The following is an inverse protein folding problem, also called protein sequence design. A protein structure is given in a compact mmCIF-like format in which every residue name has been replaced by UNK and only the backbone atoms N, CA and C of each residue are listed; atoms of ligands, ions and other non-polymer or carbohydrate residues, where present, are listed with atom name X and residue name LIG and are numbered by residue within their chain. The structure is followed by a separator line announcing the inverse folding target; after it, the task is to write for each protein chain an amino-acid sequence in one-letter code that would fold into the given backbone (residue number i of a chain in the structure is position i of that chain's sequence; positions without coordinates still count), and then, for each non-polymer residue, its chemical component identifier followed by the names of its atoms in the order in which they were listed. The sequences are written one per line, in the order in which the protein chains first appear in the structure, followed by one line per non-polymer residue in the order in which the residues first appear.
data_IF_493528234993
#
_entry.id   IF_493528234993
#
_cell.length_a   1.000
_cell.length_b   1.000
_cell.length_c   1.000
_cell.angle_alpha   90.00
_cell.angle_beta   90.00
_cell.angle_gamma   90.00
#
_symmetry.space_group_name_H-M   'P 1'
#
loop_
_entity.id
_entity.type
_entity.pdbx_description
1 polymer ?
#
# COMPACT_ATOMS: atom_id res chain seq x y z
N UNK A 1 4.26 -16.70 -6.55
CA UNK A 1 5.33 -15.85 -6.54
C UNK A 1 5.51 -16.58 -4.96
N UNK A 2 4.52 -16.98 -4.27
CA UNK A 2 4.55 -17.56 -2.41
C UNK A 2 5.33 -18.75 -2.28
N UNK A 3 5.79 -19.63 -3.34
CA UNK A 3 6.04 -20.81 -3.38
C UNK A 3 8.04 -20.37 -3.66
N UNK A 4 8.40 -19.49 -4.68
CA UNK A 4 9.76 -18.85 -4.23
C UNK A 4 9.86 -18.57 -2.80
N UNK A 5 9.20 -17.54 -1.96
CA UNK A 5 9.70 -16.96 -0.87
C UNK A 5 9.38 -17.68 -0.01
N UNK A 6 8.70 -18.95 -0.14
CA UNK A 6 8.68 -20.10 1.41
C UNK A 6 9.81 -21.26 0.63
N UNK A 7 11.04 -20.91 -0.41
CA UNK A 7 11.97 -21.75 -0.51
C UNK A 7 13.24 -20.74 0.28
N UNK A 8 12.85 -19.86 0.13
CA UNK A 8 14.18 -19.23 1.11
C UNK A 8 13.74 -19.58 2.67
N UNK A 9 13.56 -19.82 3.37
CA UNK A 9 12.82 -20.57 4.65
C UNK A 9 13.55 -22.00 4.97
N UNK A 10 13.96 -22.07 5.90
CA UNK A 10 14.46 -23.52 5.91
C UNK A 10 13.28 -24.10 7.23
N UNK A 11 12.86 -23.11 8.29
CA UNK A 11 12.36 -23.70 8.87
C UNK A 11 10.58 -24.32 8.67
N UNK A 12 10.18 -25.63 8.40
CA UNK A 12 8.93 -25.45 8.17
C UNK A 12 7.61 -24.41 8.62
N UNK A 13 7.75 -23.98 10.09
CA UNK A 13 7.18 -23.85 11.46
C UNK A 13 7.03 -22.31 10.77
N UNK A 14 8.38 -21.41 10.37
CA UNK A 14 8.50 -20.59 9.48
C UNK A 14 7.60 -20.34 8.46
N UNK A 15 7.38 -21.72 7.48
CA UNK A 15 6.98 -21.21 6.10
C UNK A 15 5.20 -21.36 6.38
N UNK A 16 4.80 -21.78 7.54
CA UNK A 16 2.98 -21.57 7.43
C UNK A 16 3.38 -20.43 8.49
N UNK A 17 3.60 -19.65 9.17
CA UNK A 17 3.89 -18.73 9.63
C UNK A 17 3.95 -17.52 8.49
N UNK A 18 4.55 -17.53 7.42
CA UNK A 18 4.98 -16.88 6.56
C UNK A 18 4.02 -16.88 5.60
N UNK A 19 3.60 -17.94 4.54
CA UNK A 19 2.07 -18.39 4.44
C UNK A 19 0.94 -17.44 4.47
N UNK A 20 0.33 -17.56 5.76
CA UNK A 20 -0.65 -17.13 6.35
C UNK A 20 -0.33 -15.35 6.21
N UNK A 21 0.86 -15.19 6.62
CA UNK A 21 1.22 -13.33 6.55
C UNK A 21 0.65 -12.89 5.33
N UNK A 22 1.17 -13.75 3.83
CA UNK A 22 1.41 -13.34 2.71
C UNK A 22 -0.34 -13.90 2.45
N UNK A 23 -1.02 -14.28 2.91
CA UNK A 23 -2.11 -14.66 2.08
C UNK A 23 -3.15 -13.56 2.61
N UNK A 24 -2.77 -12.83 4.43
CA UNK A 24 -3.13 -11.95 5.56
C UNK A 24 -3.28 -10.45 4.53
N UNK A 25 -1.87 -10.32 4.31
CA UNK A 25 -1.50 -8.63 4.10
C UNK A 25 -1.15 -8.65 2.30
N UNK A 26 -0.95 -9.37 1.36
CA UNK A 26 -0.78 -8.97 -0.23
C UNK A 26 -1.84 -8.64 -0.60
N UNK A 27 -3.46 -8.57 -0.33
CA UNK A 27 -4.22 -7.90 -1.32
C UNK A 27 -4.05 -6.36 -0.76
N UNK A 28 -3.97 -6.23 0.36
CA UNK A 28 -3.82 -4.98 1.00
C UNK A 28 -2.67 -4.31 0.87
N UNK A 29 -1.01 -4.52 0.74
CA UNK A 29 -0.36 -3.90 0.05
C UNK A 29 -0.44 -4.31 -1.42
N UNK A 30 -1.13 -4.79 -2.31
CA UNK A 30 -0.78 -4.07 -3.56
C UNK A 30 -1.81 -3.07 -3.27
N UNK A 31 -3.10 -2.56 -2.80
CA UNK A 31 -3.75 -1.40 -2.67
C UNK A 31 -2.88 -0.36 -2.08
N UNK A 32 -2.14 -0.14 -1.45
CA UNK A 32 -0.86 0.20 -0.88
C UNK A 32 -0.44 1.44 -2.10
N UNK A 33 0.33 0.50 -2.45
CA UNK A 33 1.67 0.44 -3.46
C UNK A 33 0.69 0.94 -4.99
N UNK A 34 -0.60 0.54 -5.57
CA UNK A 34 -1.35 1.03 -6.40
C UNK A 34 -1.70 2.38 -6.38
N UNK A 35 -1.89 2.69 -4.86
CA UNK A 35 -2.91 3.91 -4.34
C UNK A 35 -1.91 4.98 -4.86
N UNK A 36 0.07 4.74 -4.47
CA UNK A 36 1.12 5.91 -5.07
C UNK A 36 1.25 5.45 -6.48
N UNK A 37 1.54 4.47 -7.37
CA UNK A 37 1.97 4.10 -7.98
C UNK A 37 0.52 4.33 -9.77
N UNK A 38 -0.28 3.92 -9.48
CA UNK A 38 -1.57 4.37 -10.20
C UNK A 38 -1.03 2.86 -11.64
N UNK A 39 -0.31 2.18 -11.08
CA UNK A 39 0.35 0.73 -12.19
C UNK A 39 -0.15 -0.49 -11.41
N UNK A 40 -0.75 -1.26 -11.76
CA UNK A 40 -0.28 -2.89 -11.44
C UNK A 40 0.73 -3.14 -10.99
N UNK A 41 1.52 -3.17 -12.48
CA UNK A 41 2.37 -4.16 -12.81
C UNK A 41 3.32 -3.50 -11.66
N UNK A 42 3.55 -1.97 -11.47
CA UNK A 42 4.75 -1.18 -10.24
C UNK A 42 4.56 -2.04 -8.94
N UNK A 43 3.10 -1.87 -8.66
CA UNK A 43 2.48 -2.46 -7.97
C UNK A 43 2.79 -3.29 -6.61
N UNK A 44 2.79 -4.88 -7.85
CA UNK A 44 3.03 -5.96 -7.45
C UNK A 44 4.40 -6.23 -7.46
N UNK A 45 5.59 -5.28 -8.20
CA UNK A 45 7.00 -5.23 -7.89
C UNK A 45 7.04 -4.44 -6.79
N UNK A 46 6.58 -3.86 -6.44
CA UNK A 46 6.88 -2.79 -4.89
C UNK A 46 6.47 -3.87 -3.82
N UNK A 47 5.52 -4.43 -3.91
CA UNK A 47 5.10 -5.60 -2.67
C UNK A 47 5.93 -7.02 -2.95
N UNK A 48 6.00 -7.13 -3.83
CA UNK A 48 7.27 -8.49 -4.68
C UNK A 48 8.82 -7.91 -3.37
N UNK A 49 9.23 -6.87 -3.60
CA UNK A 49 10.50 -6.63 -2.80
C UNK A 49 9.84 -6.78 -1.53
N UNK A 50 9.08 -6.08 -0.86
CA UNK A 50 8.62 -5.99 0.54
C UNK A 50 8.73 -7.84 1.22
N UNK A 51 8.21 -8.32 0.24
CA UNK A 51 7.91 -9.85 0.81
C UNK A 51 9.09 -10.30 0.95
N UNK A 52 10.13 -10.30 -0.41
CA UNK A 52 11.31 -10.72 -0.50
C UNK A 52 11.81 -10.26 0.64
N UNK A 53 11.95 -8.34 1.25
CA UNK A 53 12.85 -8.35 2.21
C UNK A 53 12.23 -8.88 3.71
N UNK A 54 10.94 -9.11 3.64
CA UNK A 54 10.39 -10.25 4.75
C UNK A 54 10.75 -11.67 5.19
N UNK A 55 10.88 -12.04 4.04
CA UNK A 55 11.70 -13.51 3.91
C UNK A 55 13.27 -13.39 4.46
N UNK A 56 13.69 -12.74 3.76
CA UNK A 56 15.15 -12.51 4.39
C UNK A 56 15.59 -12.79 5.68
N UNK A 57 14.91 -11.66 6.86
CA UNK A 57 14.71 -11.28 7.91
C UNK A 57 13.45 -11.88 9.07
N UNK A 58 12.84 -13.02 8.40
CA UNK A 58 11.91 -13.72 9.36
C UNK A 58 11.94 -14.35 10.41
N UNK A 59 13.20 -14.61 10.68
CA UNK A 59 13.36 -15.09 11.54
C UNK A 59 13.70 -14.38 13.08
N UNK A 60 13.64 -13.21 12.80
CA UNK A 60 13.39 -12.10 13.70
C UNK A 60 12.39 -11.15 13.96
N UNK A 61 11.55 -11.34 12.66
CA UNK A 61 10.33 -10.61 12.42
C UNK A 61 9.25 -11.26 12.76
N UNK A 62 9.36 -12.67 12.27
CA UNK A 62 8.32 -13.80 13.16
C UNK A 62 7.93 -13.47 14.71
N UNK A 63 9.04 -13.03 15.35
CA UNK A 63 8.76 -12.89 16.82
C UNK A 63 8.10 -11.40 17.22
N UNK A 64 8.10 -10.58 16.15
CA UNK A 64 7.14 -9.71 16.94
C UNK A 64 5.68 -9.64 16.40
N UNK A 65 4.70 -8.31 17.18
CA UNK A 65 3.79 -8.44 17.23
C UNK A 65 2.87 -8.54 15.79
N UNK A 66 1.91 -9.00 15.54
CA UNK A 66 1.46 -8.91 14.01
C UNK A 66 1.41 -7.24 13.50
N UNK A 67 0.74 -6.71 14.34
CA UNK A 67 0.50 -4.95 14.12
C UNK A 67 2.52 -4.10 13.51
N UNK A 68 3.23 -4.62 14.30
CA UNK A 68 4.70 -4.11 13.73
C UNK A 68 5.13 -4.51 12.35
N UNK A 69 4.77 -6.07 11.97
CA UNK A 69 4.94 -6.86 11.36
C UNK A 69 4.50 -6.25 9.67
N UNK A 70 3.38 -5.67 10.30
CA UNK A 70 1.97 -4.85 9.73
C UNK A 70 2.81 -3.64 8.72
N UNK A 71 2.98 -3.22 9.81
CA UNK A 71 3.47 -1.54 10.59
C UNK A 71 4.78 -1.74 8.98
N UNK A 72 6.07 -2.78 9.64
CA UNK A 72 7.06 -2.92 8.68
C UNK A 72 7.00 -3.12 7.32
N UNK A 73 6.08 -4.57 7.11
CA UNK A 73 5.44 -4.32 5.50
C UNK A 73 4.92 -3.32 4.74
N UNK A 74 4.01 -2.28 5.39
CA UNK A 74 3.57 -1.53 4.62
C UNK A 74 4.57 0.07 4.45
N UNK A 75 5.66 0.17 5.41
CA UNK A 75 6.81 0.82 5.22
C UNK A 75 7.03 0.77 4.32
N UNK A 76 7.44 -0.85 4.17
CA UNK A 76 8.35 -1.15 3.14
C UNK A 76 7.68 -1.07 1.57
N UNK A 77 6.90 -1.33 1.30
CA UNK A 77 5.91 -1.23 0.31
C UNK A 77 5.79 0.37 -0.43
N UNK A 78 5.21 0.98 0.53
CA UNK A 78 5.21 2.90 0.43
C UNK A 78 7.09 3.17 0.21
N UNK A 79 8.20 2.72 0.84
CA UNK A 79 9.04 3.22 0.52
C UNK A 79 9.77 2.47 -1.28
N UNK A 80 9.42 1.49 -1.54
CA UNK A 80 9.29 0.99 -2.86
C UNK A 80 8.63 1.65 -3.98
N UNK A 81 7.41 2.07 -3.28
CA UNK A 81 6.42 2.98 -4.03
C UNK A 81 6.93 4.35 -4.67
N UNK A 82 7.46 4.98 -3.30
CA UNK A 82 8.08 6.34 -3.94
C UNK A 82 9.63 6.33 -4.74
N UNK A 83 10.48 5.46 -4.73
CA UNK A 83 11.66 5.19 -5.40
C UNK A 83 10.91 4.76 -6.89
N UNK A 84 9.97 3.94 -7.18
CA UNK A 84 9.71 3.71 -8.54
C UNK A 84 8.61 4.74 -9.27
N UNK A 85 8.04 5.83 -8.22
CA UNK A 85 7.39 6.56 -8.92
C UNK A 85 7.92 7.91 -8.85
N UNK A 86 9.48 8.20 -8.37
CA UNK A 86 10.35 9.21 -8.66
C UNK A 86 11.23 8.57 -9.63
N UNK A 87 11.98 7.40 -9.89
CA UNK A 87 12.01 6.51 -11.05
C UNK A 87 11.52 7.34 -12.42
N UNK A 88 10.20 6.89 -12.75
CA UNK A 88 9.64 7.31 -13.71
C UNK A 88 9.46 8.74 -14.04
N UNK A 89 9.34 9.64 -12.96
CA UNK A 89 9.11 10.61 -12.94
C UNK A 89 10.24 11.59 -13.84
N UNK A 90 11.79 11.09 -13.21
CA UNK A 90 12.97 11.40 -13.75
C UNK A 90 13.05 11.09 -15.12
N UNK A 91 12.59 9.64 -15.44
CA UNK A 91 12.68 9.33 -17.35
C UNK A 91 11.62 9.91 -17.85
N UNK A 92 10.36 10.35 -17.28
CA UNK A 92 9.13 11.05 -18.36
C UNK A 92 9.58 12.57 -18.30
N UNK A 93 10.89 13.57 -17.33
CA UNK A 93 11.12 15.03 -17.32
C UNK A 93 12.44 14.61 -18.59
N UNK A 94 13.30 13.19 -18.49
CA UNK A 94 13.98 13.47 -19.63
C UNK A 94 13.88 12.93 -21.22
N UNK A 95 12.90 11.85 -21.26
CA UNK A 95 11.91 11.66 -22.37
C UNK A 95 10.39 11.92 -22.36
N UNK A 96 10.78 13.00 -23.72
CA UNK A 96 9.25 14.20 -23.78
C UNK A 96 8.39 12.59 -24.74
N UNK A 97 7.79 11.59 -23.78
CA UNK A 97 6.81 10.78 -24.19
C UNK A 97 5.81 10.49 -23.21
N UNK A 98 4.66 10.46 -24.08
CA UNK A 98 3.41 9.53 -23.25
C UNK A 98 2.38 9.95 -22.00
N UNK A 99 1.72 10.48 -21.92
CA UNK A 99 0.34 10.56 -21.23
C UNK A 99 0.26 9.19 -20.25
N UNK A 100 0.38 8.94 -19.43
CA UNK A 100 0.25 7.78 -17.88
C UNK A 100 -1.15 7.76 -18.23
N UNK A 101 -0.62 6.13 -19.15
CA UNK A 101 -2.47 5.79 -19.41
C UNK A 101 -2.69 5.07 -17.64
N UNK A 102 -4.12 5.42 -17.02
CA UNK A 102 -4.96 5.24 -15.70
C UNK A 102 -5.48 3.32 -16.48
N UNK A 103 -4.65 2.62 -15.90
CA UNK A 103 -4.61 0.95 -16.07
C UNK A 103 -5.97 0.74 -15.24
N UNK A 104 -7.14 0.58 -15.18
CA UNK A 104 -7.88 0.13 -14.39
C UNK A 104 -7.64 -1.73 -13.83
N UNK A 105 -7.62 -1.12 -12.01
CA UNK A 105 -7.19 -2.42 -11.80
C UNK A 105 -8.26 -3.23 -11.82
N UNK A 106 -8.18 -4.87 -11.95
CA UNK A 106 -8.96 -5.60 -11.97
C UNK A 106 -9.07 -5.93 -10.52
N UNK A 107 -9.77 -5.33 -9.68
CA UNK A 107 -10.73 -5.09 -8.20
C UNK A 107 -10.71 -6.79 -7.87
N UNK A 108 -11.02 -7.60 -8.51
CA UNK A 108 -11.58 -8.80 -8.80
C UNK A 108 -10.75 -9.58 -7.00
N UNK A 109 -9.46 -9.47 -6.76
CA UNK A 109 -8.90 -10.47 -6.06
C UNK A 109 -8.93 -9.70 -4.62
N UNK A 110 -9.44 -8.12 -4.22
CA UNK A 110 -9.62 -7.75 -2.99
C UNK A 110 -10.34 -7.52 -2.51
N UNK A 111 -11.85 -7.87 -3.06
CA UNK A 111 -13.48 -7.85 -3.31
C UNK A 111 -13.43 -8.85 -1.73
N UNK A 112 -13.18 -9.96 -1.23
CA UNK A 112 -13.69 -10.82 -1.02
C UNK A 112 -14.15 -10.43 0.82
N UNK A 113 -13.28 -9.14 1.60
CA UNK A 113 -13.41 -9.08 3.22
C UNK A 113 -13.93 -7.69 3.34
N UNK A 114 -14.91 -7.19 2.34
CA UNK A 114 -15.76 -6.01 2.46
C UNK A 114 -17.45 -6.01 2.43
N UNK A 115 -17.99 -5.35 3.24
CA UNK A 115 -19.65 -5.70 3.30
C UNK A 115 -20.06 -5.17 2.01
N UNK A 116 -20.15 -4.28 1.43
CA UNK A 116 -20.08 -4.10 0.37
C UNK A 116 -18.84 -3.37 -1.09
N UNK A 117 -19.04 -4.86 -1.80
CA UNK A 117 -17.62 -4.22 -2.70
C UNK A 117 -17.80 -2.95 -3.80
N UNK A 118 -18.85 -2.70 -4.00
CA UNK A 118 -19.42 -1.24 -4.34
C UNK A 118 -18.95 0.26 -3.83
N UNK A 119 -19.30 0.13 -2.52
CA UNK A 119 -18.66 1.17 -1.12
C UNK A 119 -17.68 1.33 -1.43
N UNK A 120 -16.32 -0.16 -1.68
CA UNK A 120 -15.00 -0.22 -1.17
C UNK A 120 -14.60 0.50 -2.86
N UNK A 121 -15.24 -0.11 -3.88
CA UNK A 121 -14.74 0.66 -5.53
C UNK A 121 -15.07 2.05 -5.45
N UNK A 122 -15.60 2.70 -4.80
CA UNK A 122 -16.41 3.79 -5.14
C UNK A 122 -15.38 5.09 -4.03
N UNK A 123 -14.86 4.35 -2.96
CA UNK A 123 -13.75 4.69 -1.98
C UNK A 123 -12.50 4.71 -2.88
N UNK A 124 -12.02 4.08 -3.38
CA UNK A 124 -10.48 3.69 -4.12
C UNK A 124 -10.48 4.56 -5.42
N UNK A 125 -11.89 4.98 -5.93
CA UNK A 125 -11.63 5.36 -7.53
C UNK A 125 -11.67 6.79 -7.00
N UNK A 126 -12.67 7.20 -5.81
CA UNK A 126 -12.42 8.86 -5.18
C UNK A 126 -11.17 9.12 -5.05
N UNK A 127 -10.03 7.89 -4.19
CA UNK A 127 -9.02 8.37 -4.09
C UNK A 127 -8.05 8.33 -4.50
N UNK A 128 -8.29 7.27 -5.90
CA UNK A 128 -7.41 7.83 -7.06
C UNK A 128 -7.13 8.89 -7.89
N UNK A 129 -8.18 10.29 -7.44
CA UNK A 129 -8.46 10.68 -8.59
C UNK A 129 -8.10 12.19 -7.43
N UNK A 130 -7.87 12.26 -6.22
CA UNK A 130 -7.46 12.82 -5.38
C UNK A 130 -5.71 13.39 -5.10
N UNK A 131 -5.73 14.27 -4.86
CA UNK A 131 -4.28 15.45 -4.86
C UNK A 131 -3.60 14.47 -3.81
N UNK A 132 -2.20 13.70 -4.44
CA UNK A 132 -1.30 12.63 -3.59
C UNK A 132 -1.07 12.80 -1.80
N UNK A 133 -1.02 13.84 -1.36
CA UNK A 133 -1.04 14.51 -0.28
C UNK A 133 -2.10 14.38 0.68
N UNK A 134 -3.34 14.23 0.05
CA UNK A 134 -4.60 13.90 0.80
C UNK A 134 -4.90 12.49 0.56
N UNK A 135 -4.40 11.82 -0.11
CA UNK A 135 -4.88 10.08 -0.92
C UNK A 135 -3.95 9.47 0.00
N UNK A 136 -2.46 9.46 -0.03
CA UNK A 136 -1.46 9.11 0.78
C UNK A 136 -1.84 8.83 2.29
N UNK A 137 -2.80 9.83 2.85
CA UNK A 137 -3.52 10.22 4.25
C UNK A 137 -4.19 9.06 4.82
N UNK A 138 -5.38 9.73 3.70
CA UNK A 138 -6.78 8.65 3.31
C UNK A 138 -6.33 7.19 3.32
N UNK A 139 -5.49 6.85 2.60
CA UNK A 139 -5.70 5.64 2.67
C UNK A 139 -4.95 4.48 3.49
N UNK A 140 -3.84 5.12 4.09
CA UNK A 140 -3.54 4.85 5.15
C UNK A 140 -3.97 4.78 6.51
N UNK A 141 -4.91 5.95 6.67
CA UNK A 141 -6.28 6.12 8.17
C UNK A 141 -7.26 5.60 7.33
N UNK A 142 -7.87 5.20 6.48
CA UNK A 142 -9.02 4.77 6.20
C UNK A 142 -9.09 3.46 5.57
N UNK A 143 -8.06 2.61 4.92
CA UNK A 143 -7.85 1.37 4.68
C UNK A 143 -7.05 0.35 5.55
N UNK A 144 -6.43 1.08 6.14
CA UNK A 144 -5.52 0.43 7.53
C UNK A 144 -5.18 0.89 9.14
N UNK A 145 -6.30 1.70 9.17
CA UNK A 145 -6.79 1.86 10.28
C UNK A 145 -5.34 2.30 11.42
N UNK A 146 -4.59 3.42 10.22
CA UNK A 146 -3.38 3.93 11.05
C UNK A 146 -3.31 5.21 11.72
N UNK A 147 -3.09 4.89 12.81
CA UNK A 147 -3.23 6.51 13.56
C UNK A 147 -2.39 7.92 12.85
N UNK A 148 -2.38 8.66 13.30
CA UNK A 148 -2.15 10.24 12.70
C UNK A 148 -0.22 9.81 13.00
N UNK A 149 0.33 9.31 13.96
CA UNK A 149 1.94 9.31 14.24
C UNK A 149 2.28 8.03 13.65
N UNK A 150 1.63 7.59 13.37
CA UNK A 150 1.63 6.25 12.38
C UNK A 150 1.91 6.56 11.07
N UNK A 151 1.17 7.38 10.80
CA UNK A 151 1.27 8.09 9.14
C UNK A 151 2.47 8.60 9.07
N UNK A 152 2.65 9.58 10.03
CA UNK A 152 3.48 10.67 10.39
C UNK A 152 5.26 10.24 9.73
N UNK A 153 5.22 9.10 10.72
CA UNK A 153 6.44 7.71 10.73
C UNK A 153 6.57 7.23 8.84
N UNK A 154 5.58 6.91 8.44
CA UNK A 154 5.51 5.97 7.55
C UNK A 154 5.54 7.21 6.45
N UNK A 155 5.35 8.52 5.87
CA UNK A 155 5.30 9.17 4.89
C UNK A 155 6.39 10.21 5.28
N UNK A 156 7.25 10.34 6.31
CA UNK A 156 7.94 11.41 6.89
C UNK A 156 7.93 11.94 7.23
N UNK A 157 6.68 12.90 7.07
CA UNK A 157 5.77 13.82 7.37
C UNK A 157 5.76 14.15 8.60
N UNK A 158 5.47 15.77 9.32
CA UNK A 158 5.45 16.44 10.54
C UNK A 158 4.02 15.80 10.83
N UNK A 159 3.68 15.26 12.12
CA UNK A 159 2.29 14.84 12.17
C UNK A 159 1.11 16.21 12.41
N UNK A 160 1.30 17.18 12.55
CA UNK A 160 0.25 18.35 12.38
C UNK A 160 0.49 18.66 11.06
N UNK A 161 1.47 18.31 10.00
CA UNK A 161 0.49 18.00 8.88
C UNK A 161 -0.20 17.38 8.22
N UNK A 162 -0.35 16.08 8.23
CA UNK A 162 -0.49 14.86 8.44
C UNK A 162 -1.74 15.04 9.13
N UNK A 163 -2.33 15.71 9.95
CA UNK A 163 -3.48 15.96 10.79
C UNK A 163 -4.34 16.99 10.01
N UNK A 164 -3.90 17.53 9.40
CA UNK A 164 -4.02 19.13 8.80
C UNK A 164 -4.89 18.36 7.05
N UNK A 165 -3.76 17.23 6.52
CA UNK A 165 -3.89 16.64 5.48
C UNK A 165 -5.24 15.22 5.39
N UNK A 166 -5.24 14.87 6.93
CA UNK A 166 -6.52 13.87 7.08
C UNK A 166 -7.63 14.63 7.36
N UNK A 167 -7.41 15.84 8.40
CA UNK A 167 -9.47 16.71 8.16
C UNK A 167 -9.77 17.10 6.70
N UNK A 168 -8.44 17.73 5.79
CA UNK A 168 -8.67 18.15 4.43
C UNK A 168 -9.29 16.96 3.92
N UNK A 169 -9.04 16.56 3.72
CA UNK A 169 -9.23 14.83 2.94
C UNK A 169 -10.33 14.27 3.44
N UNK A 170 -10.67 14.00 4.62
CA UNK A 170 -12.10 13.35 4.94
C UNK A 170 -13.31 14.25 5.03
N UNK A 171 -13.11 15.66 4.55
CA UNK A 171 -14.22 16.81 4.55
C UNK A 171 -14.79 16.57 2.89
N UNK A 172 -13.36 16.51 1.93
CA UNK A 172 -13.82 16.14 0.12
C UNK A 172 -14.07 14.33 0.15
N UNK A 173 -13.91 13.62 1.06
CA UNK A 173 -14.41 12.03 0.50
C UNK A 173 -15.99 12.50 1.30
N UNK A 174 -16.22 13.27 2.16
CA UNK A 174 -17.54 13.69 2.86
C UNK A 174 -18.61 14.26 1.63
N UNK A 175 -18.22 15.21 1.08
CA UNK A 175 -18.71 15.89 0.18
C UNK A 175 -18.71 14.94 -1.06
N UNK A 176 -18.31 13.97 -1.26
CA UNK A 176 -18.11 13.03 -2.57
C UNK A 176 -19.35 11.95 -2.16
N UNK A 177 -19.38 11.65 -1.34
CA UNK A 177 -20.29 10.90 -0.62
C UNK A 177 -21.81 11.31 -0.72
N UNK A 178 -21.82 12.62 0.25
CA UNK A 178 -23.09 13.00 0.32
C UNK A 178 -23.77 14.09 -0.80
N UNK A 179 -23.43 13.80 -2.17
CA UNK A 179 -23.55 14.42 -3.52
C UNK A 179 -24.57 13.47 -4.22
#
# INVERSE_FOLDING_TARGET
MLIFYLSLLDDPQDRDAYEALYLEHRAYLITVAFSVLQQSYDAEDAVHDAFLSLAKHFDKMSQKPPQEIKLYLTNMVLNASKRLYNKRKKRAATDAVAPISHEEISLDHIANDFATQEEYRNILCFLSRMEPKYRDVLTLSLCYDMKASEIADALHRPIATVKTQLRRGKLLLTDYLGG
#
